data_IF_390453413879
#
_entry.id   IF_390453413879
#
_cell.length_a   1.000
_cell.length_b   1.000
_cell.length_c   1.000
_cell.angle_alpha   90.00
_cell.angle_beta   90.00
_cell.angle_gamma   90.00
#
_symmetry.space_group_name_H-M   'P 1'
#
loop_
_entity.id
_entity.type
_entity.pdbx_description
1 polymer ?
#
# COMPACT_ATOMS: atom_id res chain seq x y z
N UNK A 1 -22.85 17.77 -3.52
CA UNK A 1 -22.47 17.48 -3.71
C UNK A 1 -22.85 17.25 -3.66
N UNK A 2 -23.50 17.77 -3.70
CA UNK A 2 -22.85 17.84 -3.67
C UNK A 2 -23.04 17.25 -3.59
N UNK A 3 -23.20 17.83 -3.70
CA UNK A 3 -23.22 17.06 -3.93
C UNK A 3 -23.29 15.88 -3.56
N UNK A 4 -23.37 16.32 -3.55
CA UNK A 4 -23.24 15.25 -3.43
C UNK A 4 -22.23 14.75 -3.92
N UNK A 5 -21.89 14.78 -3.66
CA UNK A 5 -20.68 14.25 -3.92
C UNK A 5 -19.81 14.37 -3.67
N UNK A 6 -19.99 13.95 -2.82
CA UNK A 6 -18.58 14.50 -2.56
C UNK A 6 -18.00 14.42 -1.52
N UNK A 7 -18.42 13.55 -0.28
CA UNK A 7 -17.99 13.09 0.69
C UNK A 7 -16.76 11.86 0.27
N UNK A 8 -16.69 11.66 -0.22
CA UNK A 8 -15.94 10.33 -0.36
C UNK A 8 -14.46 11.11 -1.09
N UNK A 9 -14.52 11.92 -1.04
CA UNK A 9 -13.41 12.98 -0.97
C UNK A 9 -12.81 13.58 -0.46
N UNK A 10 -13.19 12.99 1.11
CA UNK A 10 -12.33 13.44 2.55
C UNK A 10 -11.60 12.69 2.57
N UNK A 11 -10.16 12.86 2.53
CA UNK A 11 -8.71 12.29 2.51
C UNK A 11 -8.81 11.46 3.80
N UNK A 12 -8.79 10.58 4.62
CA UNK A 12 -8.55 9.71 5.82
C UNK A 12 -7.17 9.60 6.04
N UNK A 13 -6.26 9.61 6.86
CA UNK A 13 -5.50 9.54 7.30
C UNK A 13 -5.78 8.27 8.14
N UNK A 14 -4.69 7.02 8.17
CA UNK A 14 -4.89 6.02 8.98
C UNK A 14 -3.28 5.58 9.17
N UNK A 15 -2.89 5.96 10.67
CA UNK A 15 -1.80 5.75 11.68
C UNK A 15 -1.50 4.19 11.41
N UNK A 16 -0.53 3.59 11.77
CA UNK A 16 0.34 2.45 12.02
C UNK A 16 1.63 2.80 12.58
N UNK A 17 2.19 1.58 12.96
CA UNK A 17 3.38 1.64 13.58
C UNK A 17 4.64 2.23 12.80
N UNK A 18 4.61 1.58 11.33
CA UNK A 18 5.24 1.82 10.53
C UNK A 18 5.05 3.18 9.86
N UNK A 19 4.10 4.00 9.81
CA UNK A 19 3.73 4.93 9.37
C UNK A 19 2.50 5.91 9.20
N UNK A 20 2.04 5.97 8.17
CA UNK A 20 0.69 6.07 7.66
C UNK A 20 -0.02 6.26 6.14
N UNK A 21 -0.95 5.93 5.80
CA UNK A 21 -1.66 5.86 4.73
C UNK A 21 -2.63 6.96 4.63
N UNK A 22 -3.13 7.38 3.37
CA UNK A 22 -4.14 8.33 3.28
C UNK A 22 -5.10 7.49 1.70
N UNK A 23 -6.27 7.83 2.29
CA UNK A 23 -7.16 7.13 0.72
C UNK A 23 -7.45 8.56 0.37
N UNK A 24 -6.70 8.43 -1.44
CA UNK A 24 -7.36 9.71 -1.64
C UNK A 24 -8.34 9.28 -2.65
N UNK A 25 -8.99 8.66 -3.52
CA UNK A 25 -9.76 8.14 -4.16
C UNK A 25 -10.49 7.44 -4.59
N UNK A 26 -11.35 6.94 -5.36
CA UNK A 26 -11.78 5.33 -4.81
C UNK A 26 -13.81 5.45 -6.08
N UNK A 27 -13.13 4.18 -6.44
CA UNK A 27 -14.45 3.91 -7.14
C UNK A 27 -14.36 2.82 -7.03
N UNK A 28 -15.56 1.96 -7.94
CA UNK A 28 -16.37 0.70 -8.22
C UNK A 28 -15.34 -0.36 -8.39
N UNK A 29 -14.27 0.17 -8.55
CA UNK A 29 -13.18 -1.17 -9.07
C UNK A 29 -11.69 -0.88 -8.67
N UNK A 30 -11.52 0.47 -8.12
CA UNK A 30 -10.11 1.22 -7.83
C UNK A 30 -10.47 1.38 -6.67
N UNK A 31 -9.42 2.08 -6.01
CA UNK A 31 -8.79 2.69 -5.22
C UNK A 31 -7.28 3.39 -4.87
N UNK A 32 -7.11 4.56 -4.42
CA UNK A 32 -5.74 5.31 -4.69
C UNK A 32 -5.49 5.22 -3.20
N UNK A 33 -4.04 4.84 -3.02
CA UNK A 33 -3.68 5.49 -1.48
C UNK A 33 -2.57 6.19 -1.34
N UNK A 34 -2.42 7.19 -0.73
CA UNK A 34 -0.65 7.16 -0.60
C UNK A 34 -0.26 6.66 0.45
N UNK A 35 0.92 6.23 0.58
CA UNK A 35 1.39 5.54 1.83
C UNK A 35 2.72 6.17 2.12
N UNK A 36 2.92 6.33 3.90
CA UNK A 36 4.64 7.15 3.80
C UNK A 36 5.38 6.17 5.01
N UNK A 37 6.10 5.32 4.54
CA UNK A 37 6.87 4.28 5.93
C UNK A 37 7.76 5.23 6.34
N UNK A 38 8.07 5.05 7.46
CA UNK A 38 8.74 5.75 8.07
C UNK A 38 10.23 5.06 8.39
N UNK A 39 11.58 5.45 7.96
CA UNK A 39 12.46 4.65 8.25
C UNK A 39 13.05 3.41 9.07
N UNK A 40 13.27 2.92 8.16
CA UNK A 40 13.63 1.28 8.85
C UNK A 40 12.91 0.77 9.17
N UNK A 41 11.43 1.01 8.85
CA UNK A 41 9.88 0.47 8.59
C UNK A 41 9.87 -0.60 7.73
N UNK A 42 8.89 -1.14 8.21
CA UNK A 42 8.09 -2.68 7.07
C UNK A 42 6.81 -2.94 7.33
N UNK A 43 5.72 -2.97 6.02
CA UNK A 43 4.71 -3.80 6.65
C UNK A 43 4.88 -5.14 6.59
N UNK A 44 3.93 -5.20 7.23
CA UNK A 44 3.61 -6.94 7.09
C UNK A 44 3.91 -7.66 5.70
N UNK A 45 4.16 -9.05 5.72
CA UNK A 45 3.80 -9.39 4.48
C UNK A 45 2.20 -10.02 4.00
N UNK A 46 2.03 -9.75 3.20
CA UNK A 46 0.51 -9.70 2.53
C UNK A 46 0.11 -10.18 1.36
N UNK A 47 -0.91 -11.06 0.97
CA UNK A 47 -1.68 -11.29 -0.03
C UNK A 47 -2.99 -10.56 -0.20
N UNK A 48 -3.64 -10.50 -1.08
CA UNK A 48 -5.04 -10.37 -1.48
C UNK A 48 -5.18 -11.35 -2.64
N UNK A 49 -6.88 -11.75 -2.12
CA UNK A 49 -7.45 -12.38 -3.16
C UNK A 49 -8.45 -12.29 -4.29
N UNK A 50 -8.31 -10.48 -4.11
CA UNK A 50 -9.52 -9.90 -5.36
C UNK A 50 -8.85 -9.39 -5.73
N UNK A 51 -7.62 -8.20 -5.53
CA UNK A 51 -6.83 -6.81 -5.93
C UNK A 51 -5.53 -6.74 -6.63
N UNK A 52 -5.55 -6.52 -7.56
CA UNK A 52 -4.13 -6.44 -7.75
C UNK A 52 -3.36 -4.95 -7.67
N UNK A 53 -2.30 -4.49 -7.29
CA UNK A 53 -1.43 -3.70 -6.92
C UNK A 53 -0.94 -2.91 -7.74
N UNK A 54 -0.73 -1.17 -8.25
CA UNK A 54 0.26 -0.73 -8.73
C UNK A 54 1.12 0.30 -8.01
N UNK A 55 2.43 0.25 -7.68
CA UNK A 55 3.14 0.91 -6.80
C UNK A 55 3.99 1.50 -7.23
N UNK A 56 3.77 3.03 -7.31
CA UNK A 56 4.53 4.12 -7.77
C UNK A 56 5.84 4.98 -6.65
N UNK A 57 7.19 4.67 -6.61
CA UNK A 57 7.94 5.70 -5.29
C UNK A 57 7.99 7.13 -5.97
N UNK A 58 7.37 7.90 -5.16
CA UNK A 58 7.56 9.17 -4.83
C UNK A 58 8.54 9.86 -4.42
N UNK A 59 9.14 9.32 -3.36
CA UNK A 59 10.49 9.65 -2.74
C UNK A 59 10.55 9.12 -1.76
N UNK A 60 11.82 8.57 -1.46
CA UNK A 60 12.92 7.91 -1.00
C UNK A 60 13.15 6.28 -1.46
N UNK A 61 13.45 5.40 -0.88
CA UNK A 61 14.09 3.80 -1.68
C UNK A 61 13.07 2.91 -0.63
N UNK A 62 12.41 2.29 -1.61
CA UNK A 62 11.76 0.86 -1.19
C UNK A 62 12.42 -0.22 -1.53
N UNK A 63 12.35 -1.16 -0.70
CA UNK A 63 12.77 -2.58 -0.62
C UNK A 63 11.14 -3.37 -0.85
N UNK A 64 11.33 -3.64 -2.21
CA UNK A 64 9.98 -4.26 -2.46
C UNK A 64 9.81 -6.12 -2.73
N UNK A 65 9.41 -7.06 -1.35
CA UNK A 65 9.32 -8.70 -1.92
C UNK A 65 8.05 -8.32 -2.47
N UNK A 66 8.05 -9.20 -3.31
CA UNK A 66 6.90 -9.62 -4.53
C UNK A 66 6.78 -11.55 -4.85
N UNK A 67 6.54 -12.46 -4.39
CA UNK A 67 6.18 -13.41 -4.45
C UNK A 67 7.62 -14.28 -3.87
N UNK A 68 8.98 -14.22 -4.50
CA UNK A 68 10.55 -15.11 -4.36
C UNK A 68 11.36 -14.05 -4.54
N UNK A 69 11.03 -12.56 -5.11
CA UNK A 69 11.84 -11.66 -5.69
C UNK A 69 11.60 -10.47 -5.10
N UNK A 70 12.81 -9.87 -4.62
CA UNK A 70 13.22 -8.73 -3.62
C UNK A 70 14.12 -7.94 -4.81
N UNK A 71 13.19 -6.54 -4.93
CA UNK A 71 14.29 -5.24 -5.35
C UNK A 71 14.18 -4.17 -4.62
N UNK A 72 15.17 -3.33 -4.99
CA UNK A 72 15.15 -1.88 -4.64
C UNK A 72 14.31 -1.06 -5.38
N UNK A 73 13.88 -0.07 -5.04
CA UNK A 73 13.17 0.81 -6.32
C UNK A 73 13.12 2.36 -5.68
N UNK A 74 13.58 3.01 -6.31
CA UNK A 74 13.94 4.23 -6.42
C UNK A 74 12.63 5.05 -6.85
N UNK A 75 12.90 6.89 -6.63
CA UNK A 75 11.97 7.70 -7.13
C UNK A 75 11.23 7.60 -8.35
N UNK A 76 10.34 7.57 -9.29
CA UNK A 76 9.72 7.41 -10.16
C UNK A 76 9.52 5.78 -10.93
N UNK A 77 10.08 4.75 -10.10
CA UNK A 77 10.08 3.39 -10.93
C UNK A 77 8.44 3.43 -10.11
N UNK A 78 8.24 1.92 -10.68
CA UNK A 78 6.77 1.44 -10.21
C UNK A 78 6.95 -0.22 -10.35
N UNK A 79 5.97 -0.53 -9.71
CA UNK A 79 5.79 -2.19 -9.67
C UNK A 79 4.36 -2.56 -9.73
N UNK A 80 4.58 -3.69 -10.67
CA UNK A 80 3.58 -4.43 -10.42
C UNK A 80 2.75 -5.41 -9.31
N UNK A 81 1.77 -5.59 -8.65
CA UNK A 81 1.66 -6.62 -7.61
C UNK A 81 0.34 -7.52 -8.03
N UNK A 82 1.00 -9.07 -8.55
CA UNK A 82 -0.66 -9.58 -9.16
C UNK A 82 -1.24 -9.77 -7.87
N UNK A 83 -2.79 -10.57 -8.84
CA UNK A 83 -3.88 -11.05 -7.66
C UNK A 83 -2.71 -12.49 -7.32
N UNK A 84 -3.31 -12.27 -5.31
CA UNK A 84 -2.44 -14.10 -4.87
C UNK A 84 -1.64 -13.99 -5.03
N UNK A 85 -0.69 -12.82 -5.12
CA UNK A 85 1.14 -12.97 -5.01
C UNK A 85 1.51 -12.40 -3.12
N UNK A 86 2.36 -12.54 -2.88
CA UNK A 86 2.50 -12.32 -1.37
C UNK A 86 3.43 -11.49 -2.15
N UNK A 87 3.16 -10.03 -1.02
CA UNK A 87 4.19 -8.65 -0.92
C UNK A 87 4.47 -7.98 0.11
N UNK A 88 5.81 -7.04 0.44
CA UNK A 88 5.65 -6.72 1.33
C UNK A 88 6.32 -5.47 0.62
N UNK A 89 6.53 -4.13 1.70
CA UNK A 89 6.72 -3.20 1.12
C UNK A 89 7.79 -2.62 2.53
N UNK A 90 9.12 -2.49 2.56
CA UNK A 90 10.08 -1.61 3.30
C UNK A 90 10.65 -0.36 3.23
N UNK A 91 10.49 0.39 4.15
CA UNK A 91 11.94 1.26 3.87
C UNK A 91 13.08 1.27 4.22
N UNK A 92 14.01 0.81 3.58
CA UNK A 92 15.48 0.69 3.90
C UNK A 92 16.43 1.87 4.20
N UNK A 93 16.10 2.64 4.01
CA UNK A 93 16.67 4.07 3.99
C UNK A 93 16.21 5.20 4.90
N UNK A 94 16.99 6.26 4.91
CA UNK A 94 17.41 6.81 6.36
C UNK A 94 15.93 8.25 6.04
N UNK A 95 15.41 8.40 4.74
CA UNK A 95 14.22 9.28 5.15
C UNK A 95 12.97 8.94 4.85
N UNK A 96 12.12 9.19 4.84
CA UNK A 96 10.75 8.99 4.63
C UNK A 96 10.28 8.17 3.44
N UNK A 97 9.68 6.93 3.31
CA UNK A 97 9.31 6.64 1.89
C UNK A 97 8.12 6.87 1.83
N UNK A 98 7.67 7.43 0.63
CA UNK A 98 6.49 7.83 0.18
C UNK A 98 5.64 7.27 -1.23
N UNK A 99 5.08 6.38 -1.49
CA UNK A 99 4.71 5.56 -2.42
C UNK A 99 2.97 6.28 -2.73
N UNK A 100 2.91 5.91 -3.83
CA UNK A 100 1.17 6.05 -4.63
C UNK A 100 1.70 4.59 -5.10
N UNK A 101 -0.18 4.07 -4.11
CA UNK A 101 -0.74 2.55 -4.62
C UNK A 101 -2.19 2.94 -5.15
N UNK A 102 -1.89 2.54 -6.43
CA UNK A 102 -3.44 2.08 -7.13
C UNK A 102 -3.88 0.50 -6.85
N UNK A 103 -5.12 0.87 -5.79
CA UNK A 103 -5.64 -0.94 -5.82
C UNK A 103 -6.30 -1.24 -7.24
N UNK A 104 -6.60 -2.26 -7.93
CA UNK A 104 -7.95 -2.10 -9.02
C UNK A 104 -8.10 -4.31 -8.70
N UNK A 105 -9.76 -4.36 -9.04
CA UNK A 105 -10.08 -5.44 -8.53
C UNK A 105 -11.64 -5.59 -8.58
N UNK A 106 -12.30 -6.61 -8.34
CA UNK A 106 -13.10 -6.95 -8.06
C UNK A 106 -13.98 -6.66 -6.62
N UNK A 107 -13.40 -6.37 -5.55
CA UNK A 107 -13.65 -6.61 -4.34
C UNK A 107 -12.38 -5.73 -3.51
N UNK A 108 -12.56 -4.44 -3.17
CA UNK A 108 -11.44 -3.36 -2.45
C UNK A 108 -11.69 -3.83 -0.63
N UNK A 109 -12.34 -4.18 -0.45
CA UNK A 109 -12.29 -4.14 1.04
C UNK A 109 -11.21 -4.73 1.92
N UNK A 110 -11.09 -4.11 2.72
CA UNK A 110 -9.71 -4.16 3.96
C UNK A 110 -9.69 -5.85 4.22
N UNK A 111 -10.72 -6.35 4.64
CA UNK A 111 -10.82 -8.04 4.58
C UNK A 111 -10.33 -8.73 4.23
N UNK A 112 -10.49 -8.25 2.47
CA UNK A 112 -9.46 -8.79 1.88
C UNK A 112 -8.08 -9.07 1.72
N UNK A 113 -7.50 -9.22 3.18
CA UNK A 113 -5.87 -9.24 3.05
C UNK A 113 -5.72 -10.98 4.28
N UNK A 114 -4.47 -11.07 3.70
CA UNK A 114 -4.29 -12.32 4.65
C UNK A 114 -2.60 -11.82 4.71
N UNK A 115 -2.09 -11.85 6.21
CA UNK A 115 -0.74 -11.23 6.84
C UNK A 115 -0.18 -12.67 6.89
N UNK A 116 1.17 -12.95 6.63
CA UNK A 116 1.77 -13.81 7.10
C UNK A 116 3.14 -13.96 7.88
N UNK A 117 3.43 -12.44 8.40
CA UNK A 117 4.26 -12.07 9.56
C UNK A 117 3.18 -10.81 9.46
N UNK A 118 3.51 -10.60 11.21
CA UNK A 118 2.98 -9.05 11.84
C UNK A 118 3.81 -8.67 12.53
N UNK A 119 5.39 -8.29 12.44
CA UNK A 119 5.99 -7.39 13.12
C UNK A 119 5.72 -6.53 14.19
N UNK A 120 4.63 -5.99 14.22
CA UNK A 120 4.15 -5.55 15.47
C UNK A 120 3.06 -6.00 16.21
N UNK A 121 2.74 -7.11 15.69
CA UNK A 121 1.87 -8.07 17.17
C UNK A 121 0.63 -7.61 17.06
N UNK A 122 0.17 -7.33 15.15
CA UNK A 122 -1.16 -7.04 15.36
C UNK A 122 -1.82 -8.45 14.96
N UNK A 123 -3.23 -8.45 15.06
CA UNK A 123 -3.22 -10.04 14.87
C UNK A 123 -4.15 -9.84 13.40
N UNK A 124 -4.75 -10.67 12.79
CA UNK A 124 -5.78 -10.57 11.29
C UNK A 124 -7.06 -10.91 11.70
#
# INVERSE_FOLDING_TARGET
DARGETKHKVHRKVFRPWGHYDSIDSGSRFQVKRIKVKPGEKLSLQMHHHRAEHWIVVRGTALITCGDETKLMTENQSTYIPVGVTHRLENPGKVDLEIIEVQSGSYLGEDDIVRFDDTYGRTN
#
